data_IF_398763801290
#
_entry.id   IF_398763801290
#
_cell.length_a   1.000
_cell.length_b   1.000
_cell.length_c   1.000
_cell.angle_alpha   90.00
_cell.angle_beta   90.00
_cell.angle_gamma   90.00
#
_symmetry.space_group_name_H-M   'P 1'
#
loop_
_entity.id
_entity.type
_entity.pdbx_description
1 polymer ?
#
# COMPACT_ATOMS: atom_id res chain seq x y z
N UNK A 1 -59.69 -23.86 15.63
CA UNK A 1 -59.18 -23.05 16.22
C UNK A 1 -57.60 -22.89 15.42
N UNK A 2 -57.59 -22.93 14.45
CA UNK A 2 -55.94 -23.71 13.27
C UNK A 2 -55.17 -22.72 13.03
N UNK A 3 -56.11 -21.17 12.12
CA UNK A 3 -55.10 -20.40 11.94
C UNK A 3 -54.67 -19.21 12.55
N UNK A 4 -55.04 -18.77 13.91
CA UNK A 4 -54.30 -18.65 14.96
C UNK A 4 -53.15 -18.63 15.54
N UNK A 5 -52.68 -20.40 15.54
CA UNK A 5 -51.76 -20.96 16.10
C UNK A 5 -50.55 -20.74 15.16
N UNK A 6 -51.05 -21.23 13.49
CA UNK A 6 -49.83 -20.91 12.44
C UNK A 6 -49.37 -19.36 12.29
N UNK A 7 -50.36 -18.84 12.08
CA UNK A 7 -49.87 -17.10 12.30
C UNK A 7 -48.96 -16.80 13.43
N UNK A 8 -48.82 -17.41 15.29
CA UNK A 8 -48.05 -17.20 15.65
C UNK A 8 -46.82 -18.20 15.64
N UNK A 9 -46.64 -18.81 15.12
CA UNK A 9 -45.42 -19.84 14.93
C UNK A 9 -44.76 -19.35 13.63
N UNK A 10 -45.79 -18.47 12.62
CA UNK A 10 -44.61 -17.73 11.85
C UNK A 10 -44.40 -17.06 12.42
N UNK A 11 -44.81 -16.10 12.72
CA UNK A 11 -43.85 -14.87 13.61
C UNK A 11 -43.02 -14.95 14.35
N UNK A 12 -42.90 -15.89 14.95
CA UNK A 12 -41.94 -16.56 15.78
C UNK A 12 -40.93 -17.28 15.18
N UNK A 13 -40.94 -17.97 13.90
CA UNK A 13 -39.89 -18.51 12.89
C UNK A 13 -39.56 -17.21 12.65
N UNK A 14 -40.18 -16.28 11.86
CA UNK A 14 -39.62 -14.55 11.60
C UNK A 14 -38.72 -14.11 12.47
N UNK A 15 -39.53 -14.06 13.78
CA UNK A 15 -38.65 -13.48 14.71
C UNK A 15 -37.15 -14.48 15.15
N UNK A 16 -37.21 -15.82 15.09
CA UNK A 16 -35.87 -16.51 15.03
C UNK A 16 -35.14 -16.44 13.88
N UNK A 17 -35.52 -16.36 13.00
CA UNK A 17 -34.33 -16.09 11.34
C UNK A 17 -34.02 -14.32 11.24
N UNK A 18 -34.78 -13.31 12.20
CA UNK A 18 -34.13 -12.01 12.44
C UNK A 18 -33.22 -11.84 13.89
N UNK A 19 -33.22 -12.89 14.35
CA UNK A 19 -32.44 -13.29 15.69
C UNK A 19 -31.05 -14.40 15.28
N UNK A 20 -31.43 -14.80 14.14
CA UNK A 20 -30.25 -15.42 13.25
C UNK A 20 -29.37 -14.70 12.90
N UNK A 21 -29.71 -13.93 12.07
CA UNK A 21 -29.26 -12.70 10.56
C UNK A 21 -28.67 -11.53 11.96
N UNK A 22 -29.35 -11.41 13.01
CA UNK A 22 -28.19 -10.21 13.59
C UNK A 22 -26.92 -10.86 14.55
N UNK A 23 -26.77 -12.54 14.67
CA UNK A 23 -25.62 -13.14 15.12
C UNK A 23 -25.14 -13.77 13.81
N UNK A 24 -25.09 -13.10 12.42
CA UNK A 24 -24.73 -13.81 11.57
C UNK A 24 -23.20 -13.27 10.92
N UNK A 25 -22.52 -11.96 11.62
CA UNK A 25 -21.81 -11.21 10.79
C UNK A 25 -21.10 -10.50 12.01
N UNK A 26 -21.35 -10.19 13.09
CA UNK A 26 -20.33 -10.12 14.78
C UNK A 26 -18.89 -10.99 14.53
N UNK A 27 -18.45 -10.67 13.66
CA UNK A 27 -16.94 -11.18 13.55
C UNK A 27 -16.26 -11.69 14.94
N UNK A 28 -16.54 -12.33 15.38
CA UNK A 28 -16.48 -12.88 17.31
C UNK A 28 -14.81 -12.96 17.75
N UNK A 29 -13.88 -11.84 17.51
CA UNK A 29 -12.45 -11.26 17.63
C UNK A 29 -12.50 -11.85 19.07
N UNK A 30 -12.63 -12.95 19.40
CA UNK A 30 -12.25 -13.19 21.07
C UNK A 30 -10.46 -13.26 21.30
N UNK A 31 -10.11 -12.57 21.03
CA UNK A 31 -8.67 -12.69 21.50
C UNK A 31 -8.27 -10.75 20.23
N UNK A 32 -8.86 -9.97 21.09
CA UNK A 32 -8.13 -8.92 21.72
C UNK A 32 -6.69 -8.30 21.84
N UNK A 33 -5.63 -9.50 21.14
CA UNK A 33 -4.57 -8.86 21.68
C UNK A 33 -3.46 -7.50 20.74
N UNK A 34 -3.66 -6.84 21.29
CA UNK A 34 -3.45 -5.50 21.18
C UNK A 34 -1.89 -5.78 20.05
N UNK A 35 -1.43 -6.18 18.67
CA UNK A 35 0.27 -6.14 18.18
C UNK A 35 1.02 -5.09 18.88
N UNK A 36 1.51 -5.38 19.91
CA UNK A 36 2.60 -3.84 20.31
C UNK A 36 3.81 -4.21 19.31
N UNK A 37 3.53 -4.98 18.76
CA UNK A 37 5.82 -5.41 18.39
C UNK A 37 5.17 -6.14 16.59
N UNK A 38 4.46 -5.49 16.00
CA UNK A 38 4.50 -5.19 14.35
C UNK A 38 5.34 -4.04 13.87
N UNK A 39 6.80 -4.47 14.00
CA UNK A 39 7.47 -3.27 14.05
C UNK A 39 7.69 -2.88 12.56
N UNK A 40 7.23 -1.97 12.10
CA UNK A 40 7.57 -0.94 11.30
C UNK A 40 8.65 -0.15 11.37
N UNK A 41 9.71 -0.19 10.29
CA UNK A 41 10.87 0.53 10.67
C UNK A 41 11.08 1.36 9.58
N UNK A 42 11.30 3.30 9.81
CA UNK A 42 11.57 4.10 8.50
C UNK A 42 13.23 3.49 8.31
N UNK A 43 13.37 4.22 7.19
CA UNK A 43 14.62 3.08 5.69
C UNK A 43 14.62 4.90 5.14
N UNK A 44 16.14 4.86 5.22
CA UNK A 44 16.76 5.60 4.32
C UNK A 44 17.77 4.70 3.45
N UNK A 45 17.17 4.54 2.12
CA UNK A 45 17.98 4.29 0.67
C UNK A 45 18.51 5.37 0.12
N UNK A 46 19.77 4.79 0.10
CA UNK A 46 20.86 6.07 -0.24
C UNK A 46 21.26 5.51 -1.48
N UNK A 47 20.86 5.96 -3.00
CA UNK A 47 21.32 5.58 -4.29
C UNK A 47 22.60 6.30 -4.29
N UNK A 48 23.09 5.93 -5.01
CA UNK A 48 24.41 6.36 -6.20
C UNK A 48 24.61 5.93 -7.27
N UNK A 49 25.88 6.61 -8.07
CA UNK A 49 26.21 6.36 -9.59
C UNK A 49 26.15 4.90 -10.57
N UNK A 50 25.72 3.77 -9.36
CA UNK A 50 25.95 2.75 -9.71
C UNK A 50 24.44 1.86 -9.60
N UNK A 51 23.35 2.98 -9.32
CA UNK A 51 22.09 2.40 -9.89
C UNK A 51 21.65 0.95 -9.07
N UNK A 52 21.37 1.51 -7.77
CA UNK A 52 21.27 -0.03 -6.92
C UNK A 52 19.87 -0.25 -6.42
N UNK A 53 19.69 -1.30 -6.80
CA UNK A 53 17.86 -1.59 -5.50
C UNK A 53 18.00 -1.93 -4.51
N UNK A 54 17.19 -1.16 -3.77
CA UNK A 54 17.33 -1.08 -2.34
C UNK A 54 16.16 -1.50 -1.93
N UNK A 55 16.00 -2.60 -0.94
CA UNK A 55 15.37 -2.56 0.13
C UNK A 55 15.01 -1.96 1.62
N UNK A 56 14.16 -1.54 1.55
CA UNK A 56 13.77 -1.84 3.05
C UNK A 56 13.06 -2.46 3.55
N UNK A 57 13.30 -2.98 4.91
CA UNK A 57 12.44 -4.11 5.25
C UNK A 57 11.38 -3.00 6.30
N UNK A 58 9.78 -3.58 6.24
CA UNK A 58 9.10 -2.58 6.92
C UNK A 58 8.53 -3.44 7.95
N UNK A 59 8.67 -4.56 8.13
CA UNK A 59 8.38 -5.38 8.91
C UNK A 59 8.03 -6.43 8.63
N UNK A 60 7.04 -7.40 10.04
CA UNK A 60 5.60 -8.55 9.37
C UNK A 60 4.49 -7.80 9.69
N UNK A 61 3.84 -8.34 9.30
CA UNK A 61 2.02 -7.81 10.04
C UNK A 61 1.57 -9.86 9.91
N UNK A 62 1.52 -10.01 11.11
CA UNK A 62 0.41 -11.25 11.12
C UNK A 62 -0.20 -11.57 12.14
N UNK A 63 -0.29 -10.77 13.70
CA UNK A 63 -1.29 -10.47 14.73
C UNK A 63 -2.11 -9.32 14.46
N UNK A 64 -3.10 -8.46 13.61
CA UNK A 64 -3.82 -7.74 13.51
C UNK A 64 -5.12 -7.94 13.73
N UNK A 65 -5.91 -7.28 14.35
CA UNK A 65 -7.47 -6.82 14.44
C UNK A 65 -7.90 -5.58 13.39
N UNK A 66 -9.24 -5.72 13.00
CA UNK A 66 -10.31 -5.07 12.39
C UNK A 66 -10.06 -3.84 12.90
N UNK A 67 -9.76 -2.63 12.22
CA UNK A 67 -9.42 -1.07 12.62
C UNK A 67 -8.28 -0.95 13.27
N UNK A 68 -7.44 -2.01 13.88
CA UNK A 68 -5.96 -2.09 14.04
C UNK A 68 -5.68 -0.96 12.83
N UNK A 69 -3.89 -0.28 12.96
CA UNK A 69 -3.24 0.57 12.82
C UNK A 69 -1.51 0.38 13.01
N UNK A 70 -0.44 0.61 12.16
CA UNK A 70 0.44 0.47 12.36
C UNK A 70 1.17 1.89 12.90
N UNK A 71 2.14 2.30 13.54
CA UNK A 71 2.44 3.32 13.44
C UNK A 71 2.87 4.31 12.19
N UNK A 72 2.91 5.30 11.84
CA UNK A 72 3.66 6.30 11.10
C UNK A 72 4.88 5.53 10.62
N UNK A 73 5.35 5.21 9.26
CA UNK A 73 6.63 4.83 8.65
C UNK A 73 7.11 5.71 7.38
N UNK A 74 8.19 5.86 7.45
CA UNK A 74 8.94 6.87 6.48
C UNK A 74 9.98 5.92 5.45
N UNK A 75 10.15 6.24 4.08
CA UNK A 75 10.56 5.63 3.57
C UNK A 75 11.34 6.63 2.73
N UNK A 76 12.47 7.24 3.02
CA UNK A 76 13.48 8.41 2.13
C UNK A 76 14.33 8.07 0.96
N UNK A 77 14.47 8.81 0.11
CA UNK A 77 14.90 7.99 -1.28
C UNK A 77 16.21 9.55 -1.48
N UNK A 78 17.24 9.26 -1.32
CA UNK A 78 18.47 9.90 -1.59
C UNK A 78 18.97 9.98 -2.27
N UNK A 79 19.25 11.05 -3.19
CA UNK A 79 20.68 10.85 -4.06
C UNK A 79 22.11 11.39 -3.67
N UNK A 80 22.55 10.34 -3.46
CA UNK A 80 24.12 10.82 -3.02
C UNK A 80 25.05 10.76 -4.39
N UNK A 81 24.67 10.38 -5.45
CA UNK A 81 25.95 10.65 -6.34
C UNK A 81 26.07 11.60 -6.85
N UNK A 82 26.80 11.66 -8.14
CA UNK A 82 27.42 12.79 -8.74
C UNK A 82 26.43 13.48 -10.15
N UNK A 83 25.17 12.88 -10.28
CA UNK A 83 24.82 12.37 -11.72
C UNK A 83 23.16 12.40 -11.20
N UNK A 84 22.13 13.20 -12.04
CA UNK A 84 20.80 13.27 -11.84
C UNK A 84 20.61 11.48 -11.81
N UNK A 85 19.36 10.86 -11.35
CA UNK A 85 18.74 9.37 -11.46
C UNK A 85 17.12 9.67 -11.33
N UNK A 86 16.72 8.90 -12.42
CA UNK A 86 15.32 8.62 -11.90
C UNK A 86 15.36 7.24 -11.19
N UNK A 87 14.16 7.03 -9.94
CA UNK A 87 14.13 6.34 -9.65
C UNK A 87 12.61 5.67 -9.34
N UNK A 88 12.13 4.33 -9.44
CA UNK A 88 11.07 3.63 -9.24
C UNK A 88 11.08 2.82 -7.98
N UNK A 89 9.43 2.67 -7.47
CA UNK A 89 9.64 2.24 -6.21
C UNK A 89 7.94 1.86 -5.81
N UNK A 90 7.90 0.43 -4.82
CA UNK A 90 6.38 0.81 -5.05
C UNK A 90 6.75 -0.47 -3.59
N UNK A 91 5.52 -1.00 -2.92
CA UNK A 91 5.54 -1.82 -2.04
C UNK A 91 5.68 -3.13 -2.67
N UNK A 92 6.29 -4.45 -1.50
CA UNK A 92 6.30 -5.64 -2.53
C UNK A 92 6.09 -6.50 -1.10
N UNK A 93 4.94 -7.19 -1.31
CA UNK A 93 4.39 -8.05 -0.34
C UNK A 93 4.99 -9.68 -0.54
N UNK A 94 5.64 -10.41 0.16
CA UNK A 94 5.80 -11.68 0.27
C UNK A 94 5.42 -12.30 1.19
N UNK A 95 5.06 -13.94 0.96
CA UNK A 95 4.76 -14.72 2.06
C UNK A 95 5.94 -14.74 3.44
N UNK A 96 5.29 -14.41 4.48
CA UNK A 96 6.55 -14.90 5.66
C UNK A 96 6.83 -16.64 5.99
N UNK A 97 6.34 -17.60 5.49
CA UNK A 97 6.82 -18.69 5.25
C UNK A 97 6.38 -19.20 4.09
N UNK A 98 7.65 -20.69 3.89
CA UNK A 98 7.92 -21.09 3.18
C UNK A 98 6.05 -21.70 2.44
N UNK A 99 6.23 -21.61 0.95
CA UNK A 99 5.12 -22.11 0.48
C UNK A 99 3.61 -21.24 0.95
N UNK A 100 3.24 -20.40 1.97
CA UNK A 100 2.48 -19.27 1.77
C UNK A 100 1.60 -18.60 1.30
N UNK A 101 0.72 -18.07 1.65
CA UNK A 101 0.20 -16.94 0.56
C UNK A 101 0.40 -15.76 0.83
N UNK A 102 -0.12 -14.53 0.23
CA UNK A 102 -0.41 -13.07 0.22
C UNK A 102 -1.51 -12.82 1.07
N UNK A 103 -2.69 -13.45 0.81
CA UNK A 103 -4.02 -13.38 0.94
C UNK A 103 -4.33 -11.98 1.97
N UNK A 104 -3.60 -11.60 2.92
CA UNK A 104 -3.67 -10.50 3.84
C UNK A 104 -3.56 -9.29 3.16
N UNK A 105 -2.80 -9.24 1.99
CA UNK A 105 -3.32 -7.85 1.21
C UNK A 105 -3.81 -7.47 0.70
N UNK A 106 -5.16 -8.19 1.25
CA UNK A 106 -6.61 -7.79 0.43
C UNK A 106 -7.42 -6.97 1.77
N UNK A 107 -6.52 -7.34 2.74
CA UNK A 107 -7.60 -6.79 3.86
C UNK A 107 -6.27 -5.46 4.14
N UNK A 108 -5.15 -5.34 4.17
CA UNK A 108 -4.09 -4.68 4.45
C UNK A 108 -4.42 -3.43 3.85
N UNK A 109 -4.79 -2.32 3.96
CA UNK A 109 -4.84 -1.56 2.92
C UNK A 109 -3.99 0.02 3.93
N UNK A 110 -3.92 0.94 2.85
CA UNK A 110 -2.79 2.21 2.71
C UNK A 110 -4.10 3.19 3.74
N UNK A 111 -3.67 3.49 4.85
CA UNK A 111 -4.49 3.90 5.56
C UNK A 111 -4.31 5.70 5.57
N UNK A 112 -2.98 5.84 5.60
CA UNK A 112 -2.43 7.42 5.20
C UNK A 112 -1.33 6.85 4.34
N UNK A 113 -0.97 8.10 3.00
CA UNK A 113 0.08 8.30 2.54
C UNK A 113 0.43 9.76 1.27
N UNK A 114 1.59 10.12 1.68
CA UNK A 114 1.80 11.22 1.67
C UNK A 114 3.39 11.15 0.99
N UNK A 115 3.17 12.24 0.35
CA UNK A 115 5.12 12.17 -0.89
C UNK A 115 5.37 13.51 -0.49
N UNK A 116 6.89 13.63 -0.38
CA UNK A 116 7.92 14.98 0.10
C UNK A 116 8.83 14.93 -0.66
N UNK A 117 8.77 16.25 -1.76
CA UNK A 117 9.70 16.71 -3.08
C UNK A 117 10.98 17.55 -2.17
N UNK A 118 12.00 17.08 -1.73
CA UNK A 118 13.06 17.99 -0.50
C UNK A 118 14.22 18.51 -1.38
N UNK A 119 14.60 18.94 -1.46
CA UNK A 119 16.22 19.94 -1.77
C UNK A 119 16.51 19.54 -0.90
N UNK A 120 18.57 19.58 -0.60
CA UNK A 120 18.99 19.08 0.38
C UNK A 120 19.51 19.65 1.76
N UNK A 121 18.69 21.11 1.60
CA UNK A 121 18.69 21.82 2.79
C UNK A 121 17.83 21.83 3.75
N UNK A 122 16.63 20.50 2.78
CA UNK A 122 15.25 20.08 3.77
C UNK A 122 14.01 20.82 3.16
N UNK A 123 14.37 21.85 2.54
CA UNK A 123 13.10 22.82 1.78
C UNK A 123 12.44 21.86 0.61
N UNK A 124 11.22 22.39 0.36
CA UNK A 124 10.42 21.89 -0.28
C UNK A 124 10.18 22.22 -2.02
N UNK A 125 10.46 21.48 -2.93
CA UNK A 125 10.13 22.43 -4.34
C UNK A 125 9.52 21.45 -4.96
N UNK A 126 8.25 21.00 -5.00
CA UNK A 126 7.06 20.28 -5.02
C UNK A 126 6.73 20.45 -3.94
N UNK A 127 4.70 21.10 -3.88
CA UNK A 127 3.73 21.01 -3.03
C UNK A 127 4.60 19.33 -2.51
N UNK A 128 4.33 18.88 -0.84
CA UNK A 128 3.73 17.81 -1.06
C UNK A 128 2.29 17.47 -0.57
N UNK A 129 2.00 15.82 -1.06
CA UNK A 129 0.87 15.39 -1.68
C UNK A 129 0.10 14.52 -0.94
N UNK A 130 -0.73 14.70 0.43
CA UNK A 130 -1.16 13.26 1.18
C UNK A 130 -2.32 12.65 0.34
N UNK A 131 -1.82 11.84 -0.60
CA UNK A 131 -3.00 11.69 -1.83
C UNK A 131 -3.90 10.35 -1.10
N UNK A 132 -3.50 9.85 0.31
CA UNK A 132 -4.09 8.49 0.43
C UNK A 132 -4.65 9.27 2.11
N UNK A 133 -6.19 9.45 2.50
CA UNK A 133 -6.20 9.84 3.76
C UNK A 133 -7.77 8.59 4.27
N UNK A 134 -7.31 8.22 5.40
CA UNK A 134 -8.37 7.19 6.06
C UNK A 134 -8.83 5.77 4.56
N UNK A 135 -7.80 5.44 4.10
CA UNK A 135 -7.78 4.62 3.01
C UNK A 135 -8.70 4.82 1.39
N UNK A 136 -9.00 6.18 1.67
CA UNK A 136 -9.37 6.92 0.28
C UNK A 136 -8.21 8.20 -0.42
N UNK A 137 -8.81 8.07 -1.42
CA UNK A 137 -8.01 9.57 -2.25
C UNK A 137 -8.02 10.63 -1.34
N UNK A 138 -7.06 11.43 -1.50
CA UNK A 138 -7.34 12.84 -0.88
C UNK A 138 -6.43 13.78 -1.40
N UNK A 139 -6.65 15.23 -1.73
CA UNK A 139 -5.46 15.91 -2.38
C UNK A 139 -5.74 16.45 -3.64
N UNK A 140 -4.98 16.91 -4.30
CA UNK A 140 -5.28 17.41 -5.74
C UNK A 140 -5.01 16.04 -6.70
N UNK A 141 -4.31 14.94 -6.33
CA UNK A 141 -4.42 13.64 -7.33
C UNK A 141 -5.44 12.69 -6.38
N UNK A 142 -6.14 12.91 -5.62
CA UNK A 142 -7.25 12.37 -4.70
C UNK A 142 -8.43 11.04 -5.90
N UNK A 143 -9.03 11.98 -7.07
CA UNK A 143 -9.73 11.52 -7.59
C UNK A 143 -9.51 9.96 -8.08
N UNK A 144 -7.98 9.65 -8.75
CA UNK A 144 -7.71 8.43 -8.59
C UNK A 144 -8.22 7.12 -7.79
N UNK A 145 -7.53 7.62 -6.63
CA UNK A 145 -7.33 6.98 -5.25
C UNK A 145 -8.75 6.98 -4.65
N UNK A 146 -9.63 7.77 -4.65
CA UNK A 146 -11.03 7.16 -4.57
C UNK A 146 -11.68 6.05 -5.21
N UNK A 147 -11.58 6.29 -6.54
CA UNK A 147 -12.30 5.07 -7.60
C UNK A 147 -11.68 3.93 -6.90
N UNK A 148 -10.20 4.00 -6.85
CA UNK A 148 -9.34 2.68 -6.36
C UNK A 148 -10.16 1.87 -5.44
N UNK A 149 -10.43 3.14 -3.72
CA UNK A 149 -11.24 2.34 -2.61
C UNK A 149 -12.31 1.80 -3.16
N UNK A 150 -13.75 2.69 -3.77
CA UNK A 150 -14.75 2.22 -4.43
C UNK A 150 -15.12 1.11 -4.73
N UNK A 151 -13.97 0.89 -5.94
CA UNK A 151 -13.93 -0.50 -6.70
C UNK A 151 -13.82 -1.71 -6.09
N UNK A 152 -12.84 -1.25 -5.11
CA UNK A 152 -12.42 -2.23 -3.90
C UNK A 152 -13.64 -2.91 -3.14
N UNK A 153 -13.46 -3.97 -2.76
CA UNK A 153 -14.92 -4.46 -1.71
C UNK A 153 -14.43 -4.43 -0.48
N UNK A 154 -13.29 -4.16 0.23
CA UNK A 154 -13.09 -3.19 1.33
C UNK A 154 -13.05 -1.44 1.46
N UNK A 155 -13.73 -0.99 0.36
CA UNK A 155 -14.19 -0.03 0.29
C UNK A 155 -13.06 1.07 0.54
N UNK A 156 -11.62 0.79 0.78
CA UNK A 156 -10.47 1.47 1.14
C UNK A 156 -9.55 1.04 -0.40
N UNK A 157 -8.26 1.55 0.21
CA UNK A 157 -7.22 1.29 -1.14
C UNK A 157 -6.40 0.25 -0.32
N UNK A 158 -6.89 -1.01 -0.10
CA UNK A 158 -5.80 -2.20 0.14
C UNK A 158 -4.49 -1.90 -0.88
N UNK A 159 -3.70 -2.76 -0.03
CA UNK A 159 -2.46 -3.04 -0.85
C UNK A 159 -2.04 -3.56 -2.28
N UNK A 160 -3.58 -5.15 -1.88
CA UNK A 160 -3.80 -5.55 -3.51
C UNK A 160 -3.58 -4.57 -4.67
N UNK A 161 -5.40 -3.84 -4.39
CA UNK A 161 -5.82 -2.56 -5.05
C UNK A 161 -4.32 -2.06 -5.55
N UNK A 162 -4.11 -1.22 -4.90
CA UNK A 162 -2.96 -0.42 -4.69
C UNK A 162 -1.65 -1.21 -5.77
N UNK A 163 -1.13 -1.95 -5.55
CA UNK A 163 -0.32 -3.18 -6.42
C UNK A 163 -0.64 -3.02 -7.77
N UNK A 164 -2.21 -3.46 -7.92
CA UNK A 164 -2.36 -3.89 -9.03
C UNK A 164 -3.03 -2.76 -9.88
N UNK A 165 -3.05 -1.34 -9.46
CA UNK A 165 -3.30 -0.04 -10.16
C UNK A 165 -2.24 0.46 -10.48
N UNK A 166 -2.13 1.09 -11.69
CA UNK A 166 -1.22 2.05 -12.38
C UNK A 166 -1.09 3.72 -12.30
N UNK A 167 -1.07 4.00 -11.05
CA UNK A 167 -1.48 5.06 -10.59
C UNK A 167 -0.64 6.42 -11.06
N UNK A 168 1.08 5.84 -11.16
CA UNK A 168 1.83 6.76 -11.49
C UNK A 168 2.27 6.56 -13.20
N UNK A 169 2.30 5.64 -13.92
CA UNK A 169 2.02 5.20 -15.18
C UNK A 169 3.62 4.43 -15.17
N UNK A 170 3.97 3.95 -14.33
CA UNK A 170 6.10 3.56 -14.43
C UNK A 170 5.32 1.75 -14.32
N UNK A 171 4.30 1.40 -13.95
CA UNK A 171 3.69 0.25 -14.19
C UNK A 171 2.57 -0.36 -12.61
N UNK A 172 2.17 -1.56 -12.65
CA UNK A 172 0.90 -1.48 -11.44
C UNK A 172 1.71 -1.36 -10.16
N UNK A 173 1.20 -0.69 -9.09
CA UNK A 173 1.70 -0.62 -7.81
C UNK A 173 3.08 -0.20 -7.77
N UNK A 174 3.85 0.68 -8.80
CA UNK A 174 4.95 1.47 -8.95
C UNK A 174 4.99 3.01 -9.00
N UNK A 175 5.51 3.99 -7.83
CA UNK A 175 6.07 5.04 -8.08
C UNK A 175 6.81 5.85 -8.75
N UNK A 176 6.95 6.41 -9.40
CA UNK A 176 8.82 6.99 -10.02
C UNK A 176 8.50 8.56 -9.22
N UNK A 177 9.96 8.46 -9.22
CA UNK A 177 10.50 9.62 -9.76
C UNK A 177 12.01 10.51 -10.18
N UNK A 178 12.65 11.74 -9.78
CA UNK A 178 13.58 11.67 -10.61
C UNK A 178 14.26 12.89 -9.24
N UNK A 179 15.24 12.78 -8.85
CA UNK A 179 16.66 13.27 -8.19
C UNK A 179 17.85 14.11 -8.93
N UNK A 180 17.85 14.96 -8.34
CA UNK A 180 19.42 16.07 -8.58
C UNK A 180 20.30 15.52 -7.55
N UNK A 181 21.54 15.66 -7.58
CA UNK A 181 22.46 15.34 -6.70
C UNK A 181 21.82 16.27 -4.95
N UNK A 182 22.10 15.37 -4.04
CA UNK A 182 21.61 16.01 -2.84
C UNK A 182 20.26 16.16 -2.40
N UNK A 183 19.44 15.95 -3.55
CA UNK A 183 17.81 16.12 -3.07
C UNK A 183 17.18 14.60 -2.99
N UNK A 184 16.09 14.61 -2.38
CA UNK A 184 15.31 13.60 -1.41
C UNK A 184 13.92 13.59 -1.66
N UNK A 185 13.34 12.54 -2.19
CA UNK A 185 11.78 12.24 -1.98
C UNK A 185 11.62 11.37 -0.93
N UNK A 186 10.72 11.54 0.25
CA UNK A 186 10.16 11.21 1.12
C UNK A 186 8.82 10.59 1.15
N UNK A 187 9.03 9.37 1.26
CA UNK A 187 7.10 8.58 1.07
C UNK A 187 7.06 7.99 2.87
N UNK A 188 5.54 8.50 3.40
CA UNK A 188 5.41 8.60 4.74
C UNK A 188 3.90 7.56 4.27
N UNK A 189 3.87 7.02 5.02
CA UNK A 189 2.32 6.18 4.92
C UNK A 189 2.29 5.54 6.78
N UNK A 190 0.78 5.20 6.54
CA UNK A 190 0.61 4.16 7.73
C UNK A 190 -0.73 2.90 6.97
N UNK A 191 -0.61 1.83 7.55
CA UNK A 191 -1.38 0.67 7.14
C UNK A 191 -1.86 0.46 8.07
N UNK A 192 -3.48 -0.12 7.67
CA UNK A 192 -4.36 -0.41 8.80
C UNK A 192 -4.94 -1.63 8.10
N UNK A 193 -5.43 -2.62 9.11
CA UNK A 193 -6.41 -3.56 8.67
C UNK A 193 -7.58 -3.12 8.30
N UNK A 194 -8.57 -3.61 7.66
CA UNK A 194 -9.58 -3.13 6.81
C UNK A 194 -10.81 -3.37 7.96
N UNK A 195 -11.50 -2.21 8.29
CA UNK A 195 -12.52 -2.51 9.59
C UNK A 195 -13.41 -3.83 9.43
N UNK A 196 -13.38 -3.87 7.78
CA UNK A 196 -14.65 -5.02 7.45
C UNK A 196 -13.97 -5.60 6.96
N UNK A 197 -13.05 -6.27 7.52
CA UNK A 197 -12.47 -7.18 6.77
C UNK A 197 -12.98 -8.29 7.90
N UNK A 198 -13.79 -9.79 7.01
CA UNK A 198 -14.11 -10.49 7.66
C UNK A 198 -13.55 -11.94 8.25
N UNK A 199 -14.28 -13.14 8.82
CA UNK A 199 -13.57 -14.21 9.44
C UNK A 199 -12.29 -14.79 8.50
N UNK A 200 -12.11 -14.64 7.14
CA UNK A 200 -11.81 -15.30 6.14
C UNK A 200 -10.07 -14.92 6.46
N UNK A 201 -10.36 -13.69 6.95
CA UNK A 201 -8.18 -13.16 7.71
C UNK A 201 -8.35 -13.17 8.15
N UNK A 202 -8.50 -14.07 9.51
CA UNK A 202 -8.12 -14.95 10.77
C UNK A 202 -7.15 -16.33 10.50
N UNK A 203 -6.39 -15.75 11.71
CA UNK A 203 -5.25 -16.45 11.68
C UNK A 203 -5.47 -18.15 11.40
N UNK A 204 -6.54 -18.37 12.03
CA UNK A 204 -6.64 -19.89 11.98
C UNK A 204 -7.50 -20.34 10.50
N UNK A 205 -7.94 -19.31 9.86
CA UNK A 205 -8.81 -19.57 8.37
C UNK A 205 -7.56 -20.23 6.95
N UNK A 206 -7.98 -20.93 6.27
CA UNK A 206 -7.23 -21.83 5.43
C UNK A 206 -6.40 -20.52 4.83
N UNK A 207 -5.24 -20.76 3.97
CA UNK A 207 -4.14 -19.74 3.80
C UNK A 207 -4.52 -18.63 4.17
N UNK A 208 -4.49 -18.56 5.41
CA UNK A 208 -4.04 -17.15 6.10
C UNK A 208 -2.44 -17.44 6.63
N UNK A 209 -1.71 -16.23 6.23
CA UNK A 209 -0.32 -16.60 7.04
C UNK A 209 0.33 -15.09 7.05
N UNK A 210 1.02 -14.88 7.60
CA UNK A 210 1.61 -13.72 8.09
C UNK A 210 2.67 -12.92 6.88
N UNK A 211 2.69 -12.06 6.01
CA UNK A 211 3.50 -11.38 5.38
C UNK A 211 4.48 -10.35 5.92
N UNK A 212 5.54 -10.44 4.97
CA UNK A 212 6.37 -9.31 4.62
C UNK A 212 6.14 -8.19 3.95
N UNK A 213 6.30 -7.36 4.33
CA UNK A 213 6.11 -5.85 3.39
C UNK A 213 7.52 -5.31 3.89
N UNK A 214 7.56 -4.69 2.17
CA UNK A 214 9.55 -4.01 2.16
C UNK A 214 9.27 -3.14 0.94
N UNK A 215 9.50 -1.61 0.94
CA UNK A 215 9.45 -1.00 -0.02
C UNK A 215 11.01 -1.44 -1.04
N UNK A 216 10.74 -1.68 -1.87
CA UNK A 216 11.92 -1.66 -3.43
C UNK A 216 11.99 -0.35 -3.97
N UNK A 217 13.12 -0.02 -4.22
CA UNK A 217 13.12 0.85 -5.04
C UNK A 217 14.55 0.39 -6.19
N UNK A 218 14.70 0.99 -7.52
CA UNK A 218 15.25 0.38 -8.50
C UNK A 218 15.73 2.28 -9.07
N UNK A 219 16.98 2.33 -9.42
CA UNK A 219 17.68 3.53 -9.82
C UNK A 219 18.66 3.34 -10.99
N UNK A 220 18.48 4.49 -11.33
CA UNK A 220 19.22 4.33 -13.15
C UNK A 220 19.30 5.57 -13.20
N UNK A 221 20.27 5.91 -14.48
CA UNK A 221 20.40 7.62 -15.33
C UNK A 221 19.08 8.05 -16.10
N UNK A 222 18.79 9.15 -16.14
CA UNK A 222 17.53 9.57 -17.41
C UNK A 222 18.13 9.62 -18.22
N UNK A 223 18.26 8.29 -19.10
CA UNK A 223 18.79 8.62 -20.40
C UNK A 223 18.22 6.84 -20.97
N UNK A 224 17.68 7.16 -22.35
CA UNK A 224 16.80 6.78 -22.83
C UNK A 224 17.25 5.04 -22.92
N UNK A 225 18.66 4.77 -23.44
CA UNK A 225 19.02 3.16 -22.80
C UNK A 225 19.08 2.67 -21.45
N UNK A 226 19.73 3.52 -20.58
CA UNK A 226 19.61 3.43 -18.91
C UNK A 226 18.08 2.92 -18.87
N UNK A 227 16.94 3.91 -19.02
CA UNK A 227 15.84 2.94 -18.90
C UNK A 227 15.42 2.24 -19.45
N UNK A 228 15.87 1.62 -21.11
CA UNK A 228 15.39 0.81 -21.20
C UNK A 228 15.91 -0.46 -20.77
N UNK A 229 17.35 -0.69 -20.70
CA UNK A 229 17.70 -1.53 -19.99
C UNK A 229 17.39 -2.19 -18.23
N UNK A 230 16.26 -1.08 -17.59
CA UNK A 230 15.96 -1.14 -16.53
C UNK A 230 14.70 -1.81 -16.43
N UNK A 231 13.65 -1.41 -17.90
CA UNK A 231 12.67 -2.07 -17.90
C UNK A 231 12.59 -3.57 -18.84
N UNK A 232 13.52 -4.03 -19.03
CA UNK A 232 14.21 -4.96 -19.72
C UNK A 232 14.41 -6.07 -18.16
N UNK A 233 14.66 -5.39 -17.40
CA UNK A 233 15.34 -6.28 -15.99
C UNK A 233 13.62 -6.37 -15.28
N UNK A 234 12.70 -5.23 -15.40
CA UNK A 234 11.45 -5.71 -14.39
C UNK A 234 10.25 -5.85 -15.23
N UNK A 235 9.85 -6.93 -15.29
CA UNK A 235 9.00 -7.21 -16.60
C UNK A 235 7.32 -6.55 -16.07
N UNK A 236 7.23 -6.29 -14.74
CA UNK A 236 6.26 -5.18 -14.10
C UNK A 236 6.28 -4.13 -14.26
N UNK A 237 7.25 -3.50 -15.14
CA UNK A 237 7.59 -1.90 -15.21
C UNK A 237 6.80 -1.55 -16.89
N UNK A 238 6.52 -0.67 -16.91
CA UNK A 238 5.01 -0.52 -18.03
C UNK A 238 5.87 0.27 -19.09
N UNK A 239 6.88 0.29 -19.52
CA UNK A 239 7.46 1.09 -20.77
C UNK A 239 8.19 2.35 -20.09
N UNK A 240 9.25 2.37 -19.29
CA UNK A 240 9.84 3.29 -18.82
C UNK A 240 10.45 4.60 -19.79
N UNK A 241 10.40 4.29 -21.13
CA UNK A 241 11.48 5.26 -21.54
C UNK A 241 10.31 6.41 -21.77
N UNK A 242 8.71 5.94 -22.00
CA UNK A 242 7.41 6.86 -22.07
C UNK A 242 7.97 8.26 -21.09
N UNK A 243 8.47 8.25 -20.14
CA UNK A 243 8.33 9.15 -18.64
C UNK A 243 9.94 9.49 -18.68
N UNK A 244 10.36 9.56 -20.06
CA UNK A 244 11.98 10.60 -20.13
C UNK A 244 11.17 11.72 -20.04
N UNK A 245 10.57 12.12 -20.90
CA UNK A 245 10.78 13.83 -21.07
C UNK A 245 9.78 14.20 -19.88
N UNK A 246 9.39 13.47 -18.64
CA UNK A 246 8.56 13.73 -17.69
C UNK A 246 9.85 13.24 -16.58
N UNK A 247 10.23 12.73 -16.63
CA UNK A 247 11.63 12.92 -15.93
C UNK A 247 12.39 13.94 -16.05
N UNK A 248 12.60 14.61 -16.75
CA UNK A 248 14.08 16.01 -17.44
C UNK A 248 13.04 16.91 -16.72
N UNK A 249 11.60 16.83 -16.88
CA UNK A 249 10.72 18.21 -16.35
C UNK A 249 11.05 18.51 -14.64
N UNK A 250 10.75 16.75 -14.14
CA UNK A 250 11.15 16.88 -12.27
C UNK A 250 12.55 17.54 -12.15
N UNK A 251 13.47 17.11 -12.67
CA UNK A 251 14.82 17.96 -12.55
C UNK A 251 14.79 19.36 -12.94
N UNK A 252 14.45 19.61 -13.81
CA UNK A 252 14.43 21.12 -14.29
C UNK A 252 13.22 21.41 -12.99
N UNK A 253 12.65 21.08 -11.93
CA UNK A 253 11.84 21.73 -10.79
C UNK A 253 13.27 22.17 -9.39
N UNK A 254 13.94 21.30 -9.61
CA UNK A 254 14.54 21.02 -8.55
C UNK A 254 15.93 21.95 -8.33
#
# INVERSE_FOLDING_TARGET
MTMRRNIIISLVLIGLLAFGIGFGTFAWFTSSATSQNNTFTAGTLKLNENGLSGFTNLGNIGNIAPGDSTDEVSVVIENTGSLDLAWFGGFRVTPAVENGTTKLAEAIYIKYAKMEFLKEDGSIWEPADEFIVNGTGSGPYGAFYTQLAQNDPMGVVTLKSFLEANAMGAGPGVQMGALKPGSNYKFTFVLGFAPNAGNEYQADAEDINPVNISYAVDATQIDLGALEALDNQHPEYAGLTNHLAWLNVQIAKQ
#
